data_IF_204713478079
#
_entry.id   IF_204713478079
#
_cell.length_a   1.000
_cell.length_b   1.000
_cell.length_c   1.000
_cell.angle_alpha   90.00
_cell.angle_beta   90.00
_cell.angle_gamma   90.00
#
_symmetry.space_group_name_H-M   'P 1'
#
loop_
_entity.id
_entity.type
_entity.pdbx_description
1 polymer ?
#
# COMPACT_ATOMS: atom_id res chain seq x y z
N UNK A 1 9.81 -5.41 -22.25
CA UNK A 1 8.73 -4.60 -21.62
C UNK A 1 8.81 -4.15 -20.21
N UNK A 2 9.37 -4.84 -19.18
CA UNK A 2 10.19 -4.41 -18.15
C UNK A 2 10.14 -3.07 -17.91
N UNK A 3 11.38 -2.04 -18.59
CA UNK A 3 11.71 -0.80 -18.67
C UNK A 3 10.66 0.17 -18.62
N UNK A 4 9.85 -0.11 -19.62
CA UNK A 4 8.19 1.05 -19.98
C UNK A 4 7.35 1.31 -18.47
N UNK A 5 7.16 -0.38 -17.96
CA UNK A 5 6.26 -0.62 -16.52
C UNK A 5 7.06 0.27 -15.44
N UNK A 6 8.27 -0.27 -15.41
CA UNK A 6 9.08 0.64 -14.57
C UNK A 6 9.44 2.43 -14.39
N UNK A 7 9.44 3.13 -15.75
CA UNK A 7 9.50 4.16 -15.95
C UNK A 7 8.20 4.78 -15.81
N UNK A 8 6.63 4.00 -15.78
CA UNK A 8 5.88 4.41 -15.84
C UNK A 8 5.29 4.42 -14.41
N UNK A 9 6.18 3.29 -13.11
CA UNK A 9 5.63 3.44 -12.41
C UNK A 9 6.33 4.42 -11.44
N UNK A 10 7.58 4.77 -11.87
CA UNK A 10 8.26 6.20 -11.06
C UNK A 10 8.03 7.15 -11.26
N UNK A 11 7.56 7.09 -12.75
CA UNK A 11 6.62 8.96 -12.72
C UNK A 11 5.34 8.93 -12.32
N UNK A 12 5.00 7.48 -12.09
CA UNK A 12 3.34 7.72 -10.94
C UNK A 12 4.00 8.43 -9.48
N UNK A 13 5.15 7.05 -9.09
CA UNK A 13 5.74 7.89 -7.85
C UNK A 13 5.98 9.07 -7.25
N UNK A 14 6.54 9.97 -8.48
CA UNK A 14 7.12 11.08 -8.48
C UNK A 14 5.77 12.52 -8.49
N UNK A 15 5.08 11.90 -9.23
CA UNK A 15 3.38 12.73 -9.14
C UNK A 15 2.77 12.80 -7.67
N UNK A 16 2.51 11.16 -7.33
CA UNK A 16 2.28 11.22 -6.04
C UNK A 16 3.27 11.85 -4.78
N UNK A 17 3.97 11.87 -4.86
CA UNK A 17 5.28 12.90 -4.38
C UNK A 17 4.56 14.78 -4.53
N UNK A 18 4.97 14.67 -5.81
CA UNK A 18 4.08 16.06 -5.63
C UNK A 18 2.80 16.81 -4.96
N UNK A 19 1.75 15.68 -5.48
CA UNK A 19 0.91 16.02 -4.60
C UNK A 19 0.64 15.68 -3.08
N UNK A 20 1.43 14.92 -2.97
CA UNK A 20 1.93 15.04 -1.31
C UNK A 20 2.22 16.72 -0.83
N UNK A 21 3.50 17.18 -1.70
CA UNK A 21 4.04 18.51 -1.15
C UNK A 21 2.87 19.66 -1.34
N UNK A 22 2.09 19.61 -2.43
CA UNK A 22 1.13 20.85 -2.87
C UNK A 22 0.17 20.53 -1.52
N UNK A 23 -0.51 18.98 -0.93
CA UNK A 23 -1.45 19.11 -0.21
C UNK A 23 -1.82 20.51 1.06
N UNK A 24 -0.40 21.40 0.89
CA UNK A 24 -0.53 22.31 1.98
C UNK A 24 -0.85 24.14 1.26
N UNK A 25 -0.12 24.11 0.19
CA UNK A 25 -0.09 24.99 -0.53
C UNK A 25 -1.16 25.27 -1.47
N UNK A 26 -2.07 24.16 -2.71
CA UNK A 26 -3.00 24.11 -2.76
C UNK A 26 -3.99 23.37 -3.11
N UNK A 27 -5.03 22.86 -2.74
CA UNK A 27 -5.81 21.11 -2.49
C UNK A 27 -5.77 20.82 -4.55
N UNK A 28 -6.46 21.64 -5.17
CA UNK A 28 -6.81 21.59 -6.24
C UNK A 28 -5.53 20.76 -7.11
N UNK A 29 -5.00 20.95 -7.04
CA UNK A 29 -3.69 21.01 -8.04
C UNK A 29 -2.99 19.20 -7.62
N UNK A 30 -2.99 19.51 -5.94
CA UNK A 30 -2.34 18.08 -5.36
C UNK A 30 -3.23 17.02 -5.53
N UNK A 31 -5.07 17.11 -6.12
CA UNK A 31 -6.10 16.50 -6.48
C UNK A 31 -5.56 15.84 -7.97
N UNK A 32 -5.24 17.00 -8.74
CA UNK A 32 -5.03 16.58 -10.15
C UNK A 32 -3.85 15.81 -10.20
N UNK A 33 -2.66 16.05 -9.62
CA UNK A 33 -1.48 15.23 -9.89
C UNK A 33 -1.49 13.52 -9.15
N UNK A 34 -2.08 13.37 -7.38
CA UNK A 34 -3.04 12.27 -7.25
C UNK A 34 -3.61 11.25 -8.16
N UNK A 35 -4.56 12.11 -8.89
CA UNK A 35 -5.23 11.58 -9.72
C UNK A 35 -4.16 10.86 -10.69
N UNK A 36 -3.96 11.61 -12.11
CA UNK A 36 -2.79 11.50 -12.95
C UNK A 36 -1.47 10.47 -12.06
N UNK A 37 -1.32 10.40 -11.03
CA UNK A 37 -0.55 9.29 -10.46
C UNK A 37 -0.93 7.93 -10.62
N UNK A 38 -2.22 7.68 -9.73
CA UNK A 38 -3.06 6.68 -9.77
C UNK A 38 -3.37 6.03 -11.03
N UNK A 39 -3.48 6.92 -12.07
CA UNK A 39 -3.90 6.63 -12.99
C UNK A 39 -2.12 5.81 -14.00
N UNK A 40 -1.35 6.30 -13.72
CA UNK A 40 -0.06 5.92 -14.10
C UNK A 40 0.03 4.18 -13.54
N UNK A 41 0.24 4.26 -12.23
CA UNK A 41 0.30 3.06 -11.32
C UNK A 41 -0.40 2.06 -11.75
N UNK A 42 -1.78 2.37 -12.10
CA UNK A 42 -2.79 1.38 -13.09
C UNK A 42 -2.45 0.91 -13.99
N UNK A 43 -1.77 1.48 -14.71
CA UNK A 43 -1.30 1.20 -16.49
C UNK A 43 0.69 0.32 -16.12
N UNK A 44 0.62 1.15 -15.49
CA UNK A 44 1.80 -0.19 -14.88
C UNK A 44 1.42 -1.37 -14.40
N UNK A 45 0.60 -1.77 -13.57
CA UNK A 45 -0.02 -3.32 -13.35
C UNK A 45 -0.72 -3.85 -14.59
N UNK A 46 -1.29 -2.91 -15.32
CA UNK A 46 -1.84 -3.79 -16.51
C UNK A 46 -0.88 -4.45 -17.77
N UNK A 47 0.69 -3.60 -17.40
CA UNK A 47 1.47 -3.77 -18.44
C UNK A 47 2.13 -4.92 -17.66
N UNK A 48 2.31 -5.33 -16.69
CA UNK A 48 3.22 -6.45 -15.93
C UNK A 48 2.21 -6.46 -14.74
N UNK A 49 1.24 -7.33 -14.69
CA UNK A 49 0.03 -7.76 -13.57
C UNK A 49 0.70 -8.70 -12.15
N UNK A 50 1.55 -9.58 -12.70
CA UNK A 50 2.40 -10.45 -11.76
C UNK A 50 3.42 -9.40 -11.09
N UNK A 51 4.10 -8.56 -11.32
CA UNK A 51 5.02 -7.84 -10.73
C UNK A 51 4.90 -7.29 -9.14
N UNK A 52 5.40 -8.31 -8.66
CA UNK A 52 5.08 -8.04 -7.20
C UNK A 52 5.49 -6.68 -6.71
N UNK A 53 6.72 -5.87 -6.95
CA UNK A 53 7.50 -4.69 -6.38
C UNK A 53 6.39 -3.43 -7.01
N UNK A 54 5.79 -3.82 -8.25
CA UNK A 54 4.93 -2.42 -8.80
C UNK A 54 3.56 -2.59 -7.93
N UNK A 55 2.57 -4.07 -7.73
CA UNK A 55 1.76 -4.60 -6.77
C UNK A 55 1.88 -4.23 -5.28
N UNK A 56 2.89 -3.85 -4.54
CA UNK A 56 4.03 -3.45 -3.33
C UNK A 56 3.69 -1.72 -3.40
N UNK A 57 3.97 -1.04 -4.72
CA UNK A 57 4.40 0.54 -4.36
C UNK A 57 2.53 0.91 -4.30
N UNK A 58 2.16 0.54 -5.51
CA UNK A 58 0.52 0.30 -5.57
C UNK A 58 -0.01 0.37 -4.49
N UNK A 59 -0.42 -0.97 -3.54
CA UNK A 59 -0.90 -1.03 -2.45
C UNK A 59 -0.42 -0.28 -1.36
N UNK A 60 0.76 0.37 -1.02
CA UNK A 60 1.10 1.21 0.00
C UNK A 60 0.41 2.29 -0.14
N UNK A 61 0.95 2.74 -1.63
CA UNK A 61 -0.04 4.15 -1.76
C UNK A 61 -1.18 4.55 -1.60
N UNK A 62 -2.08 3.46 -2.20
CA UNK A 62 -3.43 3.74 -2.35
C UNK A 62 -4.18 3.36 -0.82
N UNK A 63 -3.59 2.70 -0.16
CA UNK A 63 -3.90 2.52 1.50
C UNK A 63 -3.79 3.75 1.92
N UNK A 64 -2.57 3.77 1.95
CA UNK A 64 -2.42 5.46 2.56
C UNK A 64 -3.74 6.67 2.25
N UNK A 65 -3.95 6.87 0.96
CA UNK A 65 -4.96 7.34 0.61
C UNK A 65 -6.53 6.96 0.86
N UNK A 66 -6.87 5.96 0.61
CA UNK A 66 -7.57 5.64 0.92
C UNK A 66 -8.43 5.85 2.57
N UNK A 67 -7.04 5.66 3.62
CA UNK A 67 -7.22 5.63 5.12
C UNK A 67 -7.78 7.49 5.06
N UNK A 68 -7.70 8.51 4.77
CA UNK A 68 -7.43 9.74 4.73
C UNK A 68 -8.88 10.02 3.67
N UNK A 69 -9.14 9.44 2.81
CA UNK A 69 -10.42 9.79 1.72
C UNK A 69 -11.20 8.49 1.58
N UNK A 70 -12.21 7.95 2.33
CA UNK A 70 -12.98 6.99 2.70
C UNK A 70 -13.23 6.27 1.69
N UNK A 71 -13.54 6.65 -0.06
CA UNK A 71 -14.34 5.76 -0.57
C UNK A 71 -13.12 5.81 -2.22
N UNK A 72 -11.95 6.67 -2.11
CA UNK A 72 -11.08 6.78 -3.25
C UNK A 72 -10.24 5.20 -2.94
N UNK A 73 -10.20 4.27 -4.25
CA UNK A 73 -9.21 3.37 -4.47
C UNK A 73 -9.39 2.33 -3.85
N UNK A 74 -10.24 2.05 -2.90
CA UNK A 74 -10.60 0.63 -2.13
C UNK A 74 -10.50 -0.35 -2.88
N UNK A 75 -11.05 -0.48 -4.13
CA UNK A 75 -10.97 -1.37 -5.29
C UNK A 75 -9.59 -2.14 -4.97
N UNK A 76 -8.53 -1.23 -5.85
CA UNK A 76 -6.98 -1.14 -6.32
C UNK A 76 -6.54 -1.97 -5.15
N UNK A 77 -6.65 -1.59 -4.04
CA UNK A 77 -6.29 -1.65 -2.35
C UNK A 77 -6.71 -3.66 -2.23
N UNK A 78 -8.12 -3.75 -2.73
CA UNK A 78 -8.57 -5.03 -2.37
C UNK A 78 -8.05 -5.76 -3.89
N UNK A 79 -7.60 -5.62 -4.65
CA UNK A 79 -6.98 -6.07 -5.45
C UNK A 79 -5.77 -6.30 -5.87
N UNK A 80 -4.79 -5.77 -5.06
CA UNK A 80 -3.46 -5.66 -4.45
C UNK A 80 -3.40 -7.05 -3.46
N UNK A 81 -4.24 -7.10 -2.60
CA UNK A 81 -4.46 -7.87 -1.37
C UNK A 81 -4.37 -8.96 -1.73
N UNK A 82 -5.76 -9.41 -2.15
CA UNK A 82 -6.27 -10.64 -2.99
C UNK A 82 -5.16 -11.38 -3.91
N UNK A 83 -4.63 -10.50 -4.68
CA UNK A 83 -3.18 -10.64 -5.47
C UNK A 83 -2.28 -11.69 -4.71
N UNK A 84 -1.74 -10.45 -3.73
CA UNK A 84 -0.99 -11.01 -2.26
C UNK A 84 -1.04 -12.28 -1.78
N UNK A 85 -2.29 -12.52 -1.48
CA UNK A 85 -2.92 -13.55 -0.60
C UNK A 85 -2.69 -14.77 -1.41
N UNK A 86 -3.07 -14.51 -2.96
CA UNK A 86 -3.36 -15.89 -3.62
C UNK A 86 -1.62 -16.34 -3.94
N UNK A 87 -0.44 -15.31 -4.04
CA UNK A 87 0.83 -15.69 -4.24
C UNK A 87 1.17 -16.01 -2.49
N UNK A 88 0.87 -15.85 -1.71
CA UNK A 88 1.58 -16.45 -0.37
C UNK A 88 2.35 -17.33 -0.45
N UNK A 89 2.30 -18.37 -0.85
CA UNK A 89 3.02 -19.68 -1.09
C UNK A 89 4.63 -19.50 -1.39
N UNK A 90 4.52 -17.98 -2.50
CA UNK A 90 5.84 -18.02 -3.10
C UNK A 90 6.15 -16.68 -2.92
N UNK A 91 5.74 -15.95 -1.91
CA UNK A 91 6.18 -14.93 -1.27
C UNK A 91 7.04 -14.76 -0.56
N UNK A 92 8.45 -14.22 -0.69
CA UNK A 92 9.73 -13.87 0.41
C UNK A 92 8.91 -13.71 1.56
N UNK A 93 9.89 -13.96 2.94
CA UNK A 93 9.37 -13.65 3.85
C UNK A 93 9.15 -11.78 4.05
N UNK A 94 9.97 -11.41 3.51
CA UNK A 94 9.78 -9.80 3.67
C UNK A 94 8.51 -9.39 3.04
N UNK A 95 8.53 -10.03 1.22
CA UNK A 95 6.72 -9.83 0.60
C UNK A 95 5.84 -10.20 1.69
N UNK A 96 5.70 -11.14 2.10
CA UNK A 96 4.55 -11.65 3.32
C UNK A 96 4.31 -10.99 4.97
N UNK A 97 5.25 -10.46 5.21
CA UNK A 97 5.62 -9.30 6.22
C UNK A 97 5.03 -8.20 5.76
N UNK A 98 4.93 -7.47 4.51
CA UNK A 98 4.71 -6.18 3.95
C UNK A 98 3.21 -6.93 3.64
N UNK A 99 2.30 -7.67 2.66
CA UNK A 99 1.62 -7.84 2.63
C UNK A 99 0.55 -8.13 3.83
N UNK A 100 1.29 -9.08 5.29
CA UNK A 100 0.51 -8.66 6.16
C UNK A 100 0.18 -7.79 7.17
N UNK A 101 1.50 -6.72 7.08
CA UNK A 101 1.29 -5.19 7.42
C UNK A 101 0.04 -4.76 6.99
N UNK A 102 0.13 -4.77 5.55
CA UNK A 102 -0.93 -3.52 4.96
C UNK A 102 -2.54 -4.42 4.74
N UNK A 103 -2.19 -5.81 5.32
CA UNK A 103 -3.73 -6.21 5.88
C UNK A 103 -4.19 -5.79 6.59
N UNK A 104 -3.35 -5.73 7.87
CA UNK A 104 -3.94 -5.18 8.75
C UNK A 104 -3.99 -4.02 9.17
N UNK A 105 -3.29 -3.00 8.34
CA UNK A 105 -3.84 -1.52 8.16
C UNK A 105 -5.02 -1.02 8.15
N UNK A 106 -5.49 -2.43 6.65
CA UNK A 106 -7.01 -2.07 6.57
C UNK A 106 -7.63 -2.98 6.69
N UNK A 107 -7.40 -3.81 7.24
CA UNK A 107 -8.42 -4.18 8.60
C UNK A 107 -9.16 -3.01 9.36
N UNK A 108 -8.19 -2.25 10.24
CA UNK A 108 -8.64 -1.39 10.89
C UNK A 108 -9.25 -0.50 10.28
N UNK A 109 -9.19 -0.11 8.76
CA UNK A 109 -9.88 0.68 7.76
C UNK A 109 -11.16 0.92 7.80
N UNK A 110 -11.67 -0.61 8.15
CA UNK A 110 -12.85 -1.26 7.78
C UNK A 110 -13.21 -1.29 9.16
N UNK A 111 -12.51 -1.10 10.49
CA UNK A 111 -13.27 -1.42 11.06
C UNK A 111 -12.99 -2.96 11.74
N UNK A 112 -12.44 -2.97 11.90
CA UNK A 112 -11.79 -4.39 11.99
C UNK A 112 -11.03 -4.63 13.20
N UNK A 113 -10.67 -4.07 14.14
CA UNK A 113 -9.67 -3.96 14.74
C UNK A 113 -9.11 -4.91 15.47
N UNK A 114 -9.80 -5.75 16.15
CA UNK A 114 -9.45 -7.31 16.66
C UNK A 114 -8.84 -7.87 15.60
N UNK A 115 -9.40 -7.85 14.01
CA UNK A 115 -8.05 -9.03 12.93
C UNK A 115 -7.17 -8.14 12.66
N UNK A 116 -7.00 -6.60 12.46
CA UNK A 116 -6.06 -5.49 12.17
C UNK A 116 -4.87 -5.90 13.92
N UNK A 117 -5.33 -6.41 14.66
CA UNK A 117 -4.24 -6.34 16.02
C UNK A 117 -3.86 -8.23 15.49
N UNK A 118 -4.44 -8.67 14.93
CA UNK A 118 -4.09 -10.03 15.45
C UNK A 118 -3.05 -10.25 13.99
N UNK A 119 -3.52 -9.68 12.44
CA UNK A 119 -2.30 -9.93 11.83
C UNK A 119 -1.10 -8.81 11.94
N UNK A 120 -1.51 -7.59 12.40
CA UNK A 120 0.06 -6.90 12.71
C UNK A 120 0.77 -7.90 13.78
N UNK A 121 0.28 -8.20 14.76
CA UNK A 121 0.83 -9.10 15.96
C UNK A 121 1.50 -10.69 15.12
N UNK A 122 0.76 -11.18 14.29
CA UNK A 122 1.68 -11.86 13.22
C UNK A 122 2.60 -11.41 12.22
N UNK A 123 3.07 -10.37 12.36
CA UNK A 123 4.01 -9.91 11.47
C UNK A 123 5.12 -9.80 12.63
N UNK A 124 4.92 -9.13 13.69
CA UNK A 124 5.72 -8.78 14.99
C UNK A 124 6.37 -9.97 15.22
N UNK A 125 5.53 -11.27 15.55
CA UNK A 125 6.09 -12.65 16.13
C UNK A 125 6.97 -13.06 15.67
N UNK A 126 6.61 -13.37 13.93
CA UNK A 126 7.05 -14.37 12.69
C UNK A 126 8.02 -13.79 11.92
N UNK A 127 7.94 -12.23 12.11
CA UNK A 127 8.92 -11.68 10.89
C UNK A 127 9.65 -10.78 12.06
N UNK A 128 10.57 -10.37 12.46
CA UNK A 128 11.35 -9.97 13.64
C UNK A 128 12.43 -9.75 12.53
N UNK A 129 12.90 -10.01 11.16
CA UNK A 129 13.85 -9.74 10.98
C UNK A 129 13.74 -8.79 9.71
N UNK A 130 12.42 -9.03 9.50
CA UNK A 130 11.92 -8.04 8.38
C UNK A 130 12.16 -6.58 8.20
N UNK A 131 12.11 -5.68 7.64
CA UNK A 131 11.99 -3.92 7.23
C UNK A 131 11.13 -3.55 7.79
N UNK A 132 10.04 -4.60 7.93
CA UNK A 132 8.13 -3.77 8.06
C UNK A 132 8.04 -4.07 9.35
N UNK A 133 8.82 -4.76 10.14
CA UNK A 133 8.87 -5.36 12.03
C UNK A 133 8.30 -3.92 12.38
N UNK A 134 9.51 -2.93 12.44
CA UNK A 134 9.34 -1.88 13.60
C UNK A 134 8.26 -0.99 12.58
N UNK A 135 7.64 -0.79 11.58
CA UNK A 135 6.52 -0.15 11.02
C UNK A 135 5.76 -0.75 11.60
N UNK A 136 5.17 -2.26 11.37
CA UNK A 136 4.23 -2.56 11.90
C UNK A 136 3.88 -2.49 13.90
N UNK A 137 4.99 -2.52 14.28
CA UNK A 137 4.88 -2.45 15.74
C UNK A 137 4.40 -0.94 16.06
N UNK A 138 5.36 0.33 15.69
CA UNK A 138 4.87 1.21 15.79
C UNK A 138 3.68 1.62 15.78
N UNK A 139 2.99 1.12 14.14
CA UNK A 139 1.92 1.65 13.88
C UNK A 139 0.62 1.10 15.14
N UNK A 140 0.84 -0.55 15.56
CA UNK A 140 0.22 -1.34 15.97
C UNK A 140 0.19 -0.49 17.50
N UNK A 141 0.86 0.51 17.68
CA UNK A 141 1.16 0.88 19.24
C UNK A 141 0.32 2.07 19.10
N UNK A 142 0.67 2.86 17.66
CA UNK A 142 -0.35 4.13 17.57
C UNK A 142 -1.75 4.40 17.46
N UNK A 143 -1.88 3.23 17.28
CA UNK A 143 -4.09 2.25 17.62
C UNK A 143 -4.34 2.02 18.86
N UNK A 144 -3.48 1.71 19.26
CA UNK A 144 -4.22 1.11 21.03
C UNK A 144 -3.89 2.12 21.68
N UNK A 145 -3.34 3.26 21.90
CA UNK A 145 -2.86 4.73 22.57
C UNK A 145 -3.87 5.20 22.16
N UNK A 146 -5.33 5.04 21.24
CA UNK A 146 -6.68 6.04 21.06
C UNK A 146 -7.55 5.47 21.42
#
# INVERSE_FOLDING_TARGET
>A
MGLESETTMLHAISLLGKAKAMKRTSKPLALIELIKGVSLMNKSIKMEPNNIENRKYRLRHLLGVTMHSPKSFIKEVEDDLSFFQEQIGSLTLEDRAYYLSALGEYEFFRGNKERGIEVLTDVINNYPDSTIYEYSKLYLESIIDK
#
